data_IF_409408530279
#
_entry.id   IF_409408530279
#
_cell.length_a   1.000
_cell.length_b   1.000
_cell.length_c   1.000
_cell.angle_alpha   90.00
_cell.angle_beta   90.00
_cell.angle_gamma   90.00
#
_symmetry.space_group_name_H-M   'P 1'
#
loop_
_entity.id
_entity.type
_entity.pdbx_description
1 polymer ?
#
# COMPACT_ATOMS: atom_id res chain seq x y z
N UNK A 1 5.97 -20.86 12.59
CA UNK A 1 4.98 -20.23 12.99
C UNK A 1 4.69 -19.01 12.33
N UNK A 2 3.72 -18.29 11.79
CA UNK A 2 3.93 -16.91 11.46
C UNK A 2 3.75 -15.99 12.11
N UNK A 3 4.01 -15.02 12.64
CA UNK A 3 4.11 -13.90 13.10
C UNK A 3 3.67 -12.75 12.47
N UNK A 4 2.74 -12.70 13.13
CA UNK A 4 1.53 -11.30 12.49
C UNK A 4 2.66 -9.65 13.06
N UNK A 5 2.96 -8.85 12.09
CA UNK A 5 3.48 -7.59 12.09
C UNK A 5 2.65 -6.35 12.29
N UNK A 6 3.24 -5.59 12.39
CA UNK A 6 2.17 -3.95 12.39
C UNK A 6 2.93 -3.67 10.94
N UNK A 7 1.82 -3.42 9.83
CA UNK A 7 2.01 -3.57 8.49
C UNK A 7 1.48 -1.85 8.50
N UNK A 8 2.05 -1.13 7.27
CA UNK A 8 0.96 -0.27 6.79
C UNK A 8 0.80 -0.91 5.35
N UNK A 9 -0.72 -0.91 5.43
CA UNK A 9 -1.75 -1.02 4.22
C UNK A 9 -2.05 -0.14 3.42
N UNK A 10 -1.50 0.26 2.15
CA UNK A 10 -2.38 1.61 1.20
C UNK A 10 -3.29 1.02 0.49
N UNK A 11 -4.71 1.45 0.35
CA UNK A 11 -5.66 0.61 -0.33
C UNK A 11 -5.98 1.72 -1.54
N UNK A 12 -6.71 1.28 -2.87
CA UNK A 12 -6.82 1.83 -3.88
C UNK A 12 -8.54 1.74 -4.33
N UNK A 13 -8.95 2.26 -5.41
CA UNK A 13 -9.80 2.61 -5.63
C UNK A 13 -9.77 2.10 -7.03
N UNK A 14 -8.91 1.66 -7.95
CA UNK A 14 -8.29 1.03 -8.71
C UNK A 14 -7.70 0.30 -9.46
N UNK A 15 -7.86 -1.18 -9.64
CA UNK A 15 -6.38 -1.76 -9.81
C UNK A 15 -5.55 -1.24 -10.59
N UNK A 16 -5.50 -0.19 -11.65
CA UNK A 16 -4.73 0.53 -12.53
C UNK A 16 -3.71 1.54 -11.44
N UNK A 17 -4.40 1.96 -10.32
CA UNK A 17 -3.47 2.87 -9.27
C UNK A 17 -2.85 1.82 -8.15
N UNK A 18 -3.27 0.93 -8.20
CA UNK A 18 -2.50 -0.27 -7.23
C UNK A 18 -1.04 -0.86 -8.06
N UNK A 19 -1.37 -0.44 -9.03
CA UNK A 19 -0.12 -1.01 -10.05
C UNK A 19 0.38 -0.17 -10.11
N UNK A 20 0.38 1.18 -10.63
CA UNK A 20 1.45 2.24 -10.77
C UNK A 20 2.02 2.61 -9.78
N UNK A 21 1.31 2.09 -8.13
CA UNK A 21 2.38 2.27 -7.07
C UNK A 21 3.43 1.20 -7.07
N UNK A 22 3.17 -0.07 -7.60
CA UNK A 22 4.12 -1.04 -7.56
C UNK A 22 5.24 -0.85 -8.75
N UNK A 23 4.99 -0.07 -9.61
CA UNK A 23 5.63 0.45 -10.50
C UNK A 23 6.56 1.60 -9.85
N UNK A 24 6.03 2.26 -9.67
CA UNK A 24 6.98 3.63 -8.77
C UNK A 24 7.83 3.38 -7.75
N UNK A 25 7.09 2.43 -6.84
CA UNK A 25 8.25 2.00 -5.60
C UNK A 25 9.40 1.23 -6.33
N UNK A 26 9.23 0.59 -7.32
CA UNK A 26 10.42 -0.30 -7.84
C UNK A 26 11.05 0.64 -8.61
N UNK A 27 10.52 1.62 -9.39
CA UNK A 27 11.70 2.54 -9.51
C UNK A 27 12.51 3.13 -9.08
N UNK A 28 11.71 3.82 -7.58
CA UNK A 28 12.40 4.26 -6.60
C UNK A 28 13.15 3.50 -5.12
N UNK A 29 13.08 2.44 -5.33
CA UNK A 29 13.45 1.35 -4.58
C UNK A 29 13.35 1.55 -2.92
N UNK A 30 11.92 1.81 -3.12
CA UNK A 30 11.33 1.62 -2.28
C UNK A 30 10.34 0.32 -1.57
N UNK A 31 10.59 0.27 -0.16
CA UNK A 31 10.40 -1.52 -0.01
C UNK A 31 8.86 -1.79 -0.01
N UNK A 32 8.35 -2.59 -0.12
CA UNK A 32 6.89 -3.05 -0.19
C UNK A 32 6.30 -4.04 -0.90
N UNK A 33 5.12 -4.29 -1.05
CA UNK A 33 4.58 -5.17 -1.84
C UNK A 33 3.38 -4.91 -2.51
N UNK A 34 2.56 -5.48 -3.04
CA UNK A 34 1.03 -5.79 -3.46
C UNK A 34 0.76 -6.89 -3.22
N UNK A 35 -0.40 -6.84 -2.60
CA UNK A 35 -1.23 -8.03 -1.76
C UNK A 35 -2.90 -7.66 -1.85
N UNK A 36 -3.43 -9.25 -1.34
CA UNK A 36 -4.91 -9.05 -1.60
C UNK A 36 -5.40 -8.32 -0.15
N UNK A 37 -6.18 -7.65 -0.20
CA UNK A 37 -6.73 -7.03 1.01
C UNK A 37 -7.23 -7.78 1.85
N UNK A 38 -6.74 -7.92 3.54
CA UNK A 38 -7.71 -8.33 4.28
C UNK A 38 -9.27 -8.38 4.28
N UNK A 39 -9.74 -9.51 4.38
CA UNK A 39 -11.26 -9.25 4.20
C UNK A 39 -11.82 -8.38 5.28
N UNK A 40 -11.30 -7.79 6.68
CA UNK A 40 -11.42 -6.73 7.65
C UNK A 40 -11.22 -5.38 6.93
N UNK A 41 -10.66 -5.00 6.06
CA UNK A 41 -10.63 -3.83 5.22
C UNK A 41 -11.50 -4.03 4.43
N UNK A 42 -12.32 -2.99 3.76
CA UNK A 42 -12.48 -2.12 2.85
C UNK A 42 -11.95 -1.52 1.37
N UNK A 43 -11.87 -2.28 0.46
CA UNK A 43 -11.26 -1.76 -0.54
C UNK A 43 -11.82 -2.33 -2.05
N UNK A 44 -12.04 -1.09 -2.59
CA UNK A 44 -12.63 -1.69 -3.92
C UNK A 44 -12.29 -2.12 -4.98
N UNK A 45 -10.63 -1.92 -5.39
CA UNK A 45 -9.93 -2.76 -6.27
C UNK A 45 -9.62 -4.00 -5.47
N UNK A 46 -9.46 -4.43 -4.57
CA UNK A 46 -9.48 -5.84 -3.87
C UNK A 46 -7.51 -5.64 -3.60
N UNK A 47 -6.95 -5.10 -3.62
CA UNK A 47 -5.30 -4.67 -3.95
C UNK A 47 -4.88 -3.38 -2.85
N UNK A 48 -3.73 -4.15 -2.02
CA UNK A 48 -3.04 -3.32 -1.29
C UNK A 48 -1.69 -3.07 -1.27
N UNK A 49 -0.92 -1.97 -1.32
CA UNK A 49 0.06 -1.56 -0.98
C UNK A 49 0.94 -1.80 0.29
N UNK A 50 1.28 -2.83 0.89
CA UNK A 50 1.95 -3.29 1.53
C UNK A 50 2.99 -2.95 2.21
N UNK A 51 3.78 -2.12 3.60
CA UNK A 51 4.88 -1.75 3.47
C UNK A 51 5.26 -1.49 5.28
N UNK A 52 6.63 -0.98 5.71
CA UNK A 52 6.88 -0.87 7.17
C UNK A 52 5.89 0.55 7.59
N UNK A 53 5.40 0.12 9.07
CA UNK A 53 4.57 1.91 9.05
C UNK A 53 5.80 2.27 9.33
N UNK A 54 6.88 2.92 9.36
CA UNK A 54 7.94 4.06 9.48
C UNK A 54 8.15 4.35 7.88
N UNK A 55 7.48 3.90 7.02
CA UNK A 55 7.49 4.46 5.30
C UNK A 55 6.40 5.03 5.16
N UNK A 56 5.54 4.89 6.07
CA UNK A 56 4.14 6.12 5.25
C UNK A 56 4.84 7.45 5.42
N UNK A 57 5.42 8.43 5.63
CA UNK A 57 5.74 9.82 5.21
C UNK A 57 6.32 9.73 3.93
N UNK A 58 7.09 8.41 3.49
CA UNK A 58 7.83 8.74 2.21
C UNK A 58 6.77 8.32 1.05
N UNK A 59 5.90 7.53 1.42
CA UNK A 59 5.05 7.20 0.78
C UNK A 59 4.12 7.86 0.43
N UNK A 60 3.53 8.75 1.55
CA UNK A 60 2.40 9.95 1.36
C UNK A 60 3.25 10.97 0.25
N UNK A 61 4.00 11.53 0.38
CA UNK A 61 5.03 12.26 -0.34
C UNK A 61 5.32 11.52 -2.45
N UNK A 62 5.69 9.88 -2.04
CA UNK A 62 5.48 10.09 -3.67
C UNK A 62 3.91 10.16 -4.20
N UNK A 63 2.86 9.70 -3.14
CA UNK A 63 2.12 9.10 -3.74
C UNK A 63 1.28 11.03 -4.44
N UNK A 64 1.39 11.81 -3.31
CA UNK A 64 1.13 12.91 -3.72
C UNK A 64 1.88 13.68 -5.09
N UNK A 65 3.91 13.07 -5.06
CA UNK A 65 4.02 13.68 -6.12
C UNK A 65 3.55 13.16 -7.69
N UNK A 66 3.33 11.69 -7.60
CA UNK A 66 3.03 11.38 -8.39
C UNK A 66 1.45 10.81 -9.05
N UNK A 67 0.37 11.52 -8.53
CA UNK A 67 -0.70 11.86 -8.41
C UNK A 67 -1.95 10.57 -8.28
N UNK A 68 -0.98 9.69 -7.15
CA UNK A 68 -1.46 8.19 -7.42
C UNK A 68 -2.66 8.32 -6.69
N UNK A 69 -4.06 7.85 -6.74
CA UNK A 69 -5.05 8.16 -5.94
C UNK A 69 -5.10 6.95 -5.36
N UNK A 70 -5.31 6.93 -3.48
CA UNK A 70 -5.45 6.01 -2.70
C UNK A 70 -6.74 5.87 -2.24
N UNK A 71 -7.46 4.73 -1.84
CA UNK A 71 -8.73 4.95 -1.04
C UNK A 71 -8.30 5.39 1.15
N UNK A 72 -7.37 4.69 1.09
CA UNK A 72 -7.12 4.57 2.75
C UNK A 72 -5.98 4.29 2.91
N UNK A 73 -5.41 4.74 4.92
CA UNK A 73 -3.97 4.19 4.64
C UNK A 73 -4.62 3.18 5.94
N UNK A 74 -4.35 2.41 6.13
CA UNK A 74 -4.54 1.44 7.53
C UNK A 74 -3.45 0.97 8.08
N UNK A 75 -3.23 0.66 9.38
CA UNK A 75 -2.15 0.12 9.75
C UNK A 75 -2.78 -1.13 10.79
N UNK A 76 -2.27 -2.23 10.75
CA UNK A 76 -2.78 -3.27 10.43
C UNK A 76 -2.05 -4.54 10.98
N UNK A 77 -2.36 -5.53 12.28
CA UNK A 77 -1.23 -6.89 12.11
C UNK A 77 -1.69 -7.98 10.92
N UNK A 78 -0.51 -8.12 10.46
CA UNK A 78 -0.73 -9.40 8.99
C UNK A 78 0.55 -9.71 8.62
#
# INVERSE_FOLDING_TARGET
MIRKTERLLITFYTTTAAMEMERICKAKEVQGRLIPVPGFISADCGLGWCARPDSEPELKCLMEEYRIAYQGIHHCLI
#
